data_IF_849679013671
#
_entry.id   IF_849679013671
#
_cell.length_a   1.000
_cell.length_b   1.000
_cell.length_c   1.000
_cell.angle_alpha   90.00
_cell.angle_beta   90.00
_cell.angle_gamma   90.00
#
_symmetry.space_group_name_H-M   'P 1'
#
loop_
_entity.id
_entity.type
_entity.pdbx_description
1 polymer ?
#
# COMPACT_ATOMS: atom_id res chain seq x y z
N UNK A 1 -18.25 -38.19 -25.80
CA UNK A 1 -17.91 -36.70 -26.87
C UNK A 1 -18.93 -36.69 -28.25
N UNK A 2 -19.71 -36.77 -27.92
CA UNK A 2 -21.06 -36.16 -29.06
C UNK A 2 -20.39 -35.31 -29.70
N UNK A 3 -20.96 -34.67 -31.09
CA UNK A 3 -20.32 -33.58 -31.80
C UNK A 3 -21.92 -33.15 -32.37
N UNK A 4 -21.92 -31.77 -32.30
CA UNK A 4 -23.45 -31.02 -32.21
C UNK A 4 -23.12 -29.98 -33.34
N UNK A 5 -24.19 -30.15 -34.46
CA UNK A 5 -23.53 -28.83 -35.29
C UNK A 5 -24.89 -28.23 -35.65
N UNK A 6 -25.17 -27.39 -35.97
CA UNK A 6 -25.87 -26.22 -36.51
C UNK A 6 -26.21 -26.01 -38.00
N UNK A 7 -26.43 -24.82 -38.52
CA UNK A 7 -26.18 -24.16 -39.80
C UNK A 7 -26.01 -22.77 -39.68
N UNK A 8 -25.64 -22.19 -40.85
CA UNK A 8 -25.88 -20.81 -40.79
C UNK A 8 -27.20 -19.85 -40.90
N UNK A 9 -28.29 -20.57 -40.08
CA UNK A 9 -29.45 -20.32 -39.00
C UNK A 9 -29.70 -20.39 -37.61
N UNK A 10 -30.54 -19.31 -37.11
CA UNK A 10 -30.72 -19.76 -35.50
C UNK A 10 -31.27 -20.84 -35.15
N UNK A 11 -30.49 -21.63 -34.65
CA UNK A 11 -30.27 -22.90 -33.95
C UNK A 11 -30.68 -22.93 -32.06
N UNK A 12 -31.24 -23.72 -31.92
CA UNK A 12 -31.11 -24.36 -30.68
C UNK A 12 -30.68 -25.91 -30.61
N UNK A 13 -29.44 -26.10 -29.85
CA UNK A 13 -28.74 -27.23 -30.09
C UNK A 13 -28.72 -27.66 -28.19
N UNK A 14 -28.92 -28.65 -28.57
CA UNK A 14 -28.66 -29.35 -26.94
C UNK A 14 -27.90 -30.54 -26.91
N UNK A 15 -26.80 -30.35 -26.03
CA UNK A 15 -26.43 -31.51 -25.11
C UNK A 15 -26.99 -32.53 -24.38
N UNK A 16 -26.22 -33.92 -24.81
CA UNK A 16 -26.23 -35.17 -24.26
C UNK A 16 -26.02 -35.02 -22.46
N UNK A 17 -25.72 -35.97 -22.12
CA UNK A 17 -25.61 -35.48 -20.06
C UNK A 17 -24.06 -36.30 -20.19
N UNK A 18 -23.08 -36.20 -20.88
CA UNK A 18 -21.69 -36.10 -20.97
C UNK A 18 -20.75 -35.04 -21.73
N UNK A 19 -19.46 -35.47 -21.84
CA UNK A 19 -18.81 -34.11 -22.89
C UNK A 19 -18.91 -34.26 -24.23
N UNK A 20 -19.39 -33.26 -24.64
CA UNK A 20 -19.84 -33.07 -26.22
C UNK A 20 -18.96 -32.05 -26.60
N UNK A 21 -19.13 -31.77 -27.57
CA UNK A 21 -18.43 -30.08 -28.96
C UNK A 21 -19.85 -29.81 -29.82
N UNK A 22 -20.51 -28.39 -29.45
CA UNK A 22 -21.00 -28.15 -29.56
C UNK A 22 -21.21 -26.80 -30.45
N UNK A 23 -21.17 -26.55 -31.93
CA UNK A 23 -20.69 -25.77 -32.94
C UNK A 23 -22.34 -25.25 -33.42
N UNK A 24 -22.80 -24.16 -33.50
CA UNK A 24 -23.69 -23.55 -33.71
C UNK A 24 -23.63 -22.82 -35.19
N UNK A 25 -22.36 -23.03 -35.77
CA UNK A 25 -22.07 -22.31 -36.96
C UNK A 25 -22.36 -20.52 -37.44
N UNK A 26 -23.23 -20.35 -37.71
CA UNK A 26 -23.83 -18.93 -37.94
C UNK A 26 -25.32 -18.45 -37.99
N UNK A 27 -25.39 -17.42 -37.33
CA UNK A 27 -26.70 -17.04 -36.72
C UNK A 27 -26.55 -16.33 -35.90
N UNK A 28 -27.73 -16.73 -34.89
CA UNK A 28 -27.94 -15.91 -33.89
C UNK A 28 -28.66 -17.72 -32.73
N UNK A 29 -27.34 -18.58 -32.28
CA UNK A 29 -28.11 -19.52 -31.48
C UNK A 29 -28.06 -19.84 -30.15
N UNK A 30 -28.49 -20.85 -29.58
CA UNK A 30 -28.37 -21.40 -27.78
C UNK A 30 -28.21 -22.91 -27.96
N UNK A 31 -27.15 -22.32 -27.37
CA UNK A 31 -26.14 -23.66 -27.01
C UNK A 31 -26.31 -24.35 -25.28
N UNK A 32 -26.65 -25.32 -25.15
CA UNK A 32 -26.98 -25.75 -24.12
C UNK A 32 -25.94 -27.53 -24.05
N UNK A 33 -25.11 -27.05 -22.83
CA UNK A 33 -24.24 -28.46 -22.52
C UNK A 33 -24.74 -29.15 -21.74
N UNK A 34 -25.24 -28.93 -20.61
CA UNK A 34 -25.78 -29.75 -19.65
C UNK A 34 -24.84 -30.35 -18.71
N UNK A 35 -24.50 -31.94 -18.76
CA UNK A 35 -24.00 -32.68 -18.04
C UNK A 35 -22.78 -33.01 -18.50
N UNK A 36 -21.25 -32.70 -17.98
CA UNK A 36 -20.06 -33.56 -18.58
C UNK A 36 -19.17 -32.28 -18.63
N UNK A 37 -17.68 -32.51 -19.42
CA UNK A 37 -17.02 -31.52 -19.72
C UNK A 37 -17.28 -30.94 -21.20
N UNK A 38 -17.99 -30.15 -21.37
CA UNK A 38 -18.41 -29.69 -22.80
C UNK A 38 -17.22 -28.42 -23.56
N UNK A 39 -17.41 -28.67 -25.11
CA UNK A 39 -17.02 -27.39 -25.59
C UNK A 39 -17.32 -26.76 -26.59
N UNK A 40 -17.68 -25.48 -26.53
CA UNK A 40 -18.58 -24.84 -27.47
C UNK A 40 -17.57 -23.89 -28.84
N UNK A 41 -17.48 -24.19 -29.91
CA UNK A 41 -16.81 -24.05 -30.89
C UNK A 41 -17.73 -22.79 -31.82
N UNK A 42 -16.63 -21.66 -31.75
CA UNK A 42 -16.72 -20.72 -32.32
C UNK A 42 -15.71 -20.40 -33.71
N UNK A 43 -16.12 -20.24 -34.86
CA UNK A 43 -14.71 -19.73 -35.78
C UNK A 43 -16.09 -19.15 -36.73
N UNK A 44 -15.44 -18.12 -37.83
CA UNK A 44 -15.75 -17.19 -38.66
C UNK A 44 -17.12 -16.10 -37.83
N UNK A 45 -17.60 -15.41 -38.72
CA UNK A 45 -18.68 -14.56 -38.16
C UNK A 45 -20.02 -15.39 -37.74
N UNK A 46 -19.57 -15.50 -36.31
CA UNK A 46 -20.74 -16.54 -36.00
C UNK A 46 -22.33 -16.41 -35.55
N UNK A 47 -22.09 -14.57 -35.03
CA UNK A 47 -23.38 -13.84 -34.74
C UNK A 47 -24.03 -13.94 -33.09
N UNK A 48 -24.67 -13.73 -32.48
CA UNK A 48 -25.00 -13.38 -31.16
C UNK A 48 -25.53 -14.55 -30.80
N UNK A 49 -24.67 -15.27 -29.80
CA UNK A 49 -25.08 -16.98 -29.61
C UNK A 49 -24.99 -16.48 -27.47
N UNK A 50 -26.43 -17.22 -27.67
CA UNK A 50 -26.07 -17.76 -25.98
C UNK A 50 -25.60 -19.27 -25.40
N UNK A 51 -24.62 -19.32 -24.43
CA UNK A 51 -24.38 -20.83 -23.90
C UNK A 51 -25.04 -20.50 -22.85
N UNK A 52 -25.45 -21.65 -22.25
CA UNK A 52 -26.70 -21.82 -20.66
C UNK A 52 -25.57 -23.48 -20.33
N UNK A 53 -25.56 -23.06 -19.65
CA UNK A 53 -25.05 -24.95 -18.22
C UNK A 53 -26.06 -24.44 -17.54
N UNK A 54 -26.83 -25.76 -17.58
CA UNK A 54 -27.93 -26.01 -16.72
C UNK A 54 -27.73 -26.78 -15.42
N UNK A 55 -26.62 -26.93 -15.13
CA UNK A 55 -26.18 -27.99 -13.90
C UNK A 55 -24.89 -27.71 -13.37
N UNK A 56 -24.34 -27.35 -12.12
CA UNK A 56 -23.11 -27.55 -11.91
C UNK A 56 -22.25 -28.62 -11.81
N UNK A 57 -21.52 -29.07 -12.83
CA UNK A 57 -20.30 -30.21 -12.78
C UNK A 57 -20.27 -30.45 -14.21
N UNK A 58 -18.60 -30.49 -14.17
CA UNK A 58 -17.85 -30.34 -15.43
C UNK A 58 -17.02 -29.71 -15.59
N UNK A 59 -15.86 -29.26 -16.17
CA UNK A 59 -14.91 -28.11 -16.96
C UNK A 59 -15.14 -27.96 -18.31
N UNK A 60 -16.16 -27.14 -18.30
CA UNK A 60 -16.27 -26.26 -19.51
C UNK A 60 -15.80 -25.52 -19.99
N UNK A 61 -15.69 -25.50 -21.77
CA UNK A 61 -14.31 -24.42 -22.29
C UNK A 61 -15.34 -23.92 -23.42
N UNK A 62 -15.18 -22.47 -23.71
CA UNK A 62 -15.73 -21.93 -25.01
C UNK A 62 -14.35 -21.85 -25.47
N UNK A 63 -14.26 -22.19 -27.01
CA UNK A 63 -13.23 -22.13 -27.99
C UNK A 63 -13.49 -21.30 -29.24
N UNK A 64 -12.70 -20.03 -29.02
CA UNK A 64 -12.53 -19.71 -30.34
C UNK A 64 -11.75 -20.04 -31.70
N UNK A 65 -11.72 -20.09 -32.28
CA UNK A 65 -10.76 -21.01 -33.24
C UNK A 65 -9.82 -19.83 -33.58
N UNK A 66 -8.91 -20.43 -34.69
CA UNK A 66 -7.87 -19.62 -34.87
C UNK A 66 -8.10 -18.52 -35.66
N UNK A 67 -9.16 -18.77 -36.54
CA UNK A 67 -9.24 -17.34 -37.47
C UNK A 67 -10.40 -16.67 -37.28
N UNK A 68 -10.83 -16.03 -36.01
CA UNK A 68 -10.60 -14.93 -35.10
C UNK A 68 -9.45 -14.61 -34.14
N UNK A 69 -8.66 -13.77 -34.61
CA UNK A 69 -7.87 -12.64 -34.17
C UNK A 69 -8.12 -12.48 -32.36
N UNK A 70 -6.95 -12.93 -31.72
CA UNK A 70 -7.20 -12.59 -30.43
C UNK A 70 -7.29 -11.57 -29.94
N UNK A 71 -6.98 -10.39 -30.49
CA UNK A 71 -7.18 -8.87 -30.45
C UNK A 71 -8.12 -8.53 -31.02
N UNK A 72 -9.43 -8.78 -31.34
CA UNK A 72 -10.87 -9.06 -31.35
C UNK A 72 -11.64 -9.78 -30.13
N UNK A 73 -10.73 -10.10 -29.61
CA UNK A 73 -12.08 -11.03 -27.82
C UNK A 73 -11.17 -9.79 -26.71
N UNK A 74 -12.52 -9.69 -26.30
CA UNK A 74 -12.82 -9.00 -25.14
C UNK A 74 -13.58 -9.72 -24.29
N UNK A 75 -13.61 -8.97 -22.88
CA UNK A 75 -14.65 -10.06 -21.90
C UNK A 75 -15.22 -8.69 -21.48
N UNK A 76 -16.83 -8.79 -21.19
CA UNK A 76 -17.70 -7.79 -20.95
C UNK A 76 -19.23 -8.28 -20.22
N UNK A 77 -18.97 -7.58 -18.85
CA UNK A 77 -19.94 -7.92 -18.15
C UNK A 77 -21.10 -6.89 -18.30
N UNK A 78 -22.19 -7.74 -17.96
CA UNK A 78 -23.38 -6.52 -17.65
C UNK A 78 -24.32 -6.55 -16.32
N UNK A 79 -25.17 -5.65 -16.02
CA UNK A 79 -26.19 -5.62 -15.14
C UNK A 79 -27.10 -6.27 -14.79
N UNK A 80 -27.02 -7.60 -15.55
CA UNK A 80 -28.29 -8.83 -15.88
C UNK A 80 -27.16 -10.22 -14.96
N UNK A 81 -26.05 -9.89 -14.58
CA UNK A 81 -25.08 -11.02 -14.10
C UNK A 81 -23.94 -11.81 -15.47
N UNK A 82 -24.47 -11.14 -16.77
CA UNK A 82 -24.25 -11.84 -17.80
C UNK A 82 -22.39 -11.78 -17.85
N UNK A 83 -22.45 -12.62 -18.81
CA UNK A 83 -20.68 -12.34 -19.57
C UNK A 83 -20.94 -12.39 -20.52
N UNK A 84 -20.46 -11.42 -21.99
CA UNK A 84 -20.19 -11.89 -23.08
C UNK A 84 -18.27 -12.08 -23.08
N UNK A 85 -18.40 -12.75 -24.14
CA UNK A 85 -16.82 -12.95 -24.80
C UNK A 85 -17.39 -12.43 -26.36
N UNK A 86 -17.29 -10.67 -26.22
CA UNK A 86 -17.02 -10.51 -27.57
C UNK A 86 -15.81 -10.23 -28.54
N UNK A 87 -16.36 -10.78 -29.86
CA UNK A 87 -15.07 -11.14 -30.94
C UNK A 87 -15.50 -9.92 -32.10
N UNK A 88 -14.90 -8.62 -32.13
CA UNK A 88 -15.68 -7.46 -32.81
C UNK A 88 -15.34 -7.73 -33.75
N UNK A 89 -16.41 -7.80 -34.78
CA UNK A 89 -16.63 -7.95 -36.40
C UNK A 89 -17.16 -9.59 -36.27
N UNK A 90 -16.74 -10.43 -35.45
CA UNK A 90 -17.77 -11.83 -35.81
C UNK A 90 -18.88 -12.01 -34.97
N UNK A 91 -18.79 -11.64 -33.61
CA UNK A 91 -20.11 -12.18 -33.06
C UNK A 91 -20.00 -11.73 -31.14
N UNK A 92 -20.64 -12.18 -30.50
CA UNK A 92 -21.14 -12.20 -29.23
C UNK A 92 -21.54 -13.64 -28.61
N UNK A 93 -20.90 -14.18 -27.45
CA UNK A 93 -21.42 -15.10 -26.76
C UNK A 93 -21.54 -14.77 -25.69
N UNK A 94 -22.96 -14.78 -25.21
CA UNK A 94 -23.73 -14.28 -24.03
C UNK A 94 -23.31 -15.59 -23.10
N UNK A 95 -22.91 -15.73 -21.87
CA UNK A 95 -22.93 -16.56 -20.57
C UNK A 95 -23.77 -16.05 -19.47
N UNK A 96 -25.00 -16.74 -19.74
CA UNK A 96 -25.95 -16.42 -18.63
C UNK A 96 -25.85 -16.80 -17.57
N UNK A 97 -26.05 -15.74 -16.51
CA UNK A 97 -25.98 -15.81 -15.20
C UNK A 97 -24.13 -15.71 -14.54
N UNK A 98 -23.47 -15.49 -15.64
CA UNK A 98 -21.29 -16.08 -15.14
C UNK A 98 -21.37 -15.29 -14.51
N UNK A 99 -21.49 -14.25 -14.06
CA UNK A 99 -20.75 -12.83 -12.89
C UNK A 99 -21.17 -13.22 -11.46
N UNK A 100 -22.33 -14.33 -11.26
CA UNK A 100 -22.86 -14.69 -10.02
C UNK A 100 -22.25 -16.23 -9.99
N UNK A 101 -21.37 -16.85 -10.26
CA UNK A 101 -20.40 -17.75 -10.22
C UNK A 101 -20.59 -18.62 -11.95
N UNK A 102 -19.35 -19.03 -12.07
CA UNK A 102 -19.01 -19.17 -12.97
C UNK A 102 -19.68 -20.85 -13.76
N UNK A 103 -20.58 -20.17 -15.20
CA UNK A 103 -21.04 -21.49 -15.84
C UNK A 103 -19.74 -22.57 -16.60
N UNK A 104 -19.62 -21.41 -17.33
CA UNK A 104 -18.08 -21.78 -18.11
C UNK A 104 -16.71 -22.15 -17.26
N UNK A 105 -15.65 -22.74 -17.23
CA UNK A 105 -14.54 -22.56 -16.23
C UNK A 105 -13.55 -21.69 -17.00
N UNK A 106 -13.63 -22.36 -18.66
CA UNK A 106 -12.28 -21.56 -19.18
C UNK A 106 -12.89 -21.42 -20.64
N UNK A 107 -12.32 -19.89 -21.35
CA UNK A 107 -12.02 -19.33 -22.44
C UNK A 107 -10.92 -19.86 -23.26
N UNK A 108 -10.48 -20.32 -24.45
CA UNK A 108 -9.30 -20.91 -24.93
C UNK A 108 -9.10 -20.47 -26.19
N UNK A 109 -8.87 -19.13 -26.75
CA UNK A 109 -8.54 -18.61 -27.90
C UNK A 109 -7.16 -19.01 -28.91
N UNK A 110 -7.56 -20.02 -30.00
CA UNK A 110 -6.70 -20.35 -30.84
C UNK A 110 -5.54 -21.09 -30.38
N UNK A 111 -4.30 -20.83 -30.33
CA UNK A 111 -3.44 -22.08 -29.76
C UNK A 111 -2.74 -21.39 -27.97
N UNK A 112 -3.33 -20.68 -27.92
CA UNK A 112 -3.83 -19.97 -26.49
C UNK A 112 -3.55 -20.45 -25.45
N UNK A 113 -2.73 -20.42 -24.27
CA UNK A 113 -3.20 -20.83 -22.83
C UNK A 113 -5.11 -20.39 -22.49
N UNK A 114 -5.47 -21.50 -21.86
CA UNK A 114 -7.05 -21.05 -21.65
C UNK A 114 -6.88 -20.28 -20.63
N UNK A 115 -7.80 -19.43 -20.63
CA UNK A 115 -7.87 -17.83 -19.87
C UNK A 115 -9.19 -18.36 -18.62
N UNK A 116 -8.84 -18.73 -17.16
CA UNK A 116 -10.22 -18.99 -16.40
C UNK A 116 -11.03 -17.57 -16.45
N UNK A 117 -12.53 -18.45 -15.92
CA UNK A 117 -13.07 -17.52 -16.35
C UNK A 117 -13.85 -17.68 -14.40
N UNK A 118 -13.40 -18.35 -13.72
CA UNK A 118 -13.48 -18.69 -12.35
C UNK A 118 -12.86 -17.74 -11.13
N UNK A 119 -12.22 -16.90 -11.94
CA UNK A 119 -11.26 -15.98 -11.04
C UNK A 119 -11.70 -14.44 -11.57
N UNK A 120 -10.97 -13.87 -11.26
CA UNK A 120 -10.91 -12.34 -11.66
C UNK A 120 -10.30 -11.49 -13.20
N UNK A 121 -11.04 -11.34 -13.90
CA UNK A 121 -11.48 -11.14 -15.25
C UNK A 121 -10.74 -9.94 -15.58
N UNK A 122 -10.57 -9.68 -16.68
CA UNK A 122 -9.48 -8.41 -17.57
C UNK A 122 -11.60 -7.81 -18.56
N UNK A 123 -11.82 -7.02 -17.70
CA UNK A 123 -13.42 -6.26 -18.43
C UNK A 123 -12.91 -5.09 -19.28
N UNK A 124 -12.85 -5.32 -20.82
CA UNK A 124 -12.70 -4.39 -21.17
C UNK A 124 -13.84 -3.45 -22.65
N UNK A 125 -13.99 -2.22 -22.23
CA UNK A 125 -15.26 -1.67 -23.24
C UNK A 125 -14.87 -1.65 -24.58
N UNK A 126 -15.29 -0.41 -25.62
CA UNK A 126 -14.88 -0.18 -26.55
C UNK A 126 -14.98 1.84 -26.50
N UNK A 127 -15.15 1.90 -27.94
CA UNK A 127 -14.45 3.29 -27.87
C UNK A 127 -15.66 4.29 -27.41
N UNK A 128 -17.42 3.29 -27.49
CA UNK A 128 -18.24 3.83 -27.41
C UNK A 128 -18.36 3.91 -25.78
N UNK A 129 -19.40 4.75 -24.65
CA UNK A 129 -20.07 4.61 -23.37
C UNK A 129 -20.47 3.00 -23.25
N UNK A 130 -19.63 2.79 -22.52
CA UNK A 130 -20.09 1.14 -21.95
C UNK A 130 -20.92 1.41 -20.64
N UNK A 131 -21.26 -0.20 -20.02
CA UNK A 131 -21.88 -0.10 -18.60
C UNK A 131 -20.81 -1.48 -18.52
N UNK A 132 -19.85 -1.51 -17.42
CA UNK A 132 -19.07 -2.71 -17.68
C UNK A 132 -19.59 -3.07 -15.75
N UNK A 133 -19.58 -4.33 -15.77
CA UNK A 133 -19.90 -5.36 -14.57
C UNK A 133 -18.74 -6.59 -14.00
N UNK A 134 -18.53 -5.83 -12.82
CA UNK A 134 -17.44 -7.25 -12.78
C UNK A 134 -17.95 -9.01 -12.09
N UNK A 135 -16.97 -9.55 -11.16
CA UNK A 135 -17.08 -10.58 -10.76
C UNK A 135 -17.15 -10.42 -9.20
N UNK A 136 -17.36 -11.42 -7.78
CA UNK A 136 -16.95 -11.09 -6.97
C UNK A 136 -15.49 -11.33 -6.53
N UNK A 137 -15.06 -11.56 -7.75
CA UNK A 137 -13.15 -11.31 -7.09
C UNK A 137 -12.33 -9.91 -7.72
N UNK A 138 -10.98 -10.13 -8.18
CA UNK A 138 -10.21 -9.00 -7.86
C UNK A 138 -10.32 -8.81 -9.54
N UNK A 139 -11.16 -8.16 -10.22
CA UNK A 139 -11.06 -8.13 -11.66
C UNK A 139 -10.08 -6.67 -12.03
N UNK A 140 -9.92 -6.61 -13.57
CA UNK A 140 -9.62 -5.03 -13.69
C UNK A 140 -10.24 -4.20 -15.43
N UNK A 141 -10.62 -3.59 -14.98
CA UNK A 141 -11.36 -2.32 -16.12
C UNK A 141 -10.68 -1.97 -17.42
N UNK A 142 -11.05 -1.67 -18.13
CA UNK A 142 -10.56 -0.46 -19.19
C UNK A 142 -11.21 -0.37 -20.21
N UNK A 143 -11.99 0.67 -20.03
CA UNK A 143 -13.51 1.18 -20.61
C UNK A 143 -12.64 2.02 -22.29
N UNK A 144 -11.42 2.06 -22.35
CA UNK A 144 -10.85 2.47 -23.62
C UNK A 144 -11.13 3.72 -24.05
N UNK A 145 -12.58 3.91 -24.19
CA UNK A 145 -12.98 5.29 -25.09
C UNK A 145 -13.98 5.60 -24.67
N UNK A 146 -14.69 6.92 -24.90
CA UNK A 146 -16.58 7.11 -24.37
C UNK A 146 -16.63 7.35 -23.09
N UNK A 147 -17.17 7.48 -22.54
CA UNK A 147 -18.11 7.73 -20.72
C UNK A 147 -18.41 6.37 -20.38
N UNK A 148 -17.63 6.00 -19.49
CA UNK A 148 -17.82 4.41 -19.13
C UNK A 148 -18.09 4.50 -17.41
N UNK A 149 -19.41 3.26 -17.34
CA UNK A 149 -19.99 3.07 -15.73
C UNK A 149 -18.84 1.88 -15.72
N UNK A 150 -18.31 1.52 -14.57
CA UNK A 150 -17.52 0.63 -14.30
C UNK A 150 -17.99 -0.10 -12.80
N UNK A 151 -18.22 -0.82 -12.15
CA UNK A 151 -18.76 -1.19 -11.20
C UNK A 151 -17.96 -2.73 -11.31
N UNK A 152 -17.16 -2.62 -9.71
CA UNK A 152 -16.65 -4.13 -9.44
C UNK A 152 -17.03 -4.79 -8.86
N UNK A 153 -17.89 -4.50 -7.80
CA UNK A 153 -18.66 -5.35 -6.89
C UNK A 153 -17.45 -6.16 -5.57
N UNK A 154 -17.57 -7.33 -5.61
CA UNK A 154 -16.73 -7.91 -4.44
C UNK A 154 -15.45 -8.24 -5.10
N UNK A 155 -13.96 -7.90 -3.91
CA UNK A 155 -12.50 -8.32 -4.28
C UNK A 155 -12.22 -6.97 -4.76
N UNK A 156 -10.70 -7.16 -4.86
CA UNK A 156 -10.03 -5.36 -4.87
C UNK A 156 -9.77 -5.52 -6.21
N UNK A 157 -10.41 -4.34 -7.17
CA UNK A 157 -10.47 -4.26 -8.26
C UNK A 157 -9.55 -3.17 -8.54
N UNK A 158 -9.44 -3.17 -9.87
CA UNK A 158 -8.43 -2.09 -10.72
C UNK A 158 -9.39 -1.32 -11.88
N UNK A 159 -9.11 -0.16 -11.51
CA UNK A 159 -9.66 0.61 -13.07
C UNK A 159 -8.58 1.74 -13.50
N UNK A 160 -8.42 0.92 -14.84
CA UNK A 160 -7.61 1.94 -15.56
C UNK A 160 -8.16 3.28 -16.65
N UNK A 161 -8.01 4.35 -15.79
CA UNK A 161 -8.27 5.69 -16.55
C UNK A 161 -7.45 6.12 -17.92
N UNK A 162 -8.02 6.20 -19.10
CA UNK A 162 -7.32 6.53 -19.63
C UNK A 162 -8.02 7.66 -20.51
N UNK A 163 -9.44 7.71 -20.62
CA UNK A 163 -10.14 8.94 -21.11
C UNK A 163 -10.67 9.66 -20.36
N UNK A 164 -11.40 10.84 -20.00
CA UNK A 164 -12.44 11.83 -19.23
C UNK A 164 -13.77 10.70 -19.26
N UNK A 165 -14.60 11.13 -18.36
CA UNK A 165 -16.41 11.09 -18.67
C UNK A 165 -16.49 9.57 -17.72
N UNK A 166 -15.12 8.86 -16.87
CA UNK A 166 -15.43 7.45 -16.37
C UNK A 166 -16.22 7.72 -15.11
N UNK A 167 -17.12 6.76 -15.07
CA UNK A 167 -17.80 7.00 -13.44
C UNK A 167 -17.68 5.56 -12.75
N UNK A 168 -17.04 5.27 -11.53
CA UNK A 168 -16.37 4.06 -10.91
C UNK A 168 -17.79 3.82 -9.61
N UNK A 169 -18.30 2.69 -9.50
CA UNK A 169 -19.42 2.62 -8.29
C UNK A 169 -18.82 1.40 -7.65
N UNK A 170 -18.56 1.90 -6.83
CA UNK A 170 -18.62 0.81 -5.61
C UNK A 170 -19.10 1.16 -4.19
N UNK A 171 -19.65 -0.31 -3.70
CA UNK A 171 -20.25 -0.46 -2.55
C UNK A 171 -18.86 0.10 -1.22
N UNK A 172 -19.53 0.12 0.29
CA UNK A 172 -18.88 -0.20 1.54
C UNK A 172 -18.80 -1.61 1.89
N UNK A 173 -17.52 -1.79 2.00
CA UNK A 173 -16.76 -3.46 2.04
C UNK A 173 -16.91 -4.17 1.03
N UNK A 174 -16.80 -3.78 0.36
CA UNK A 174 -16.75 -4.50 -1.12
C UNK A 174 -15.11 -4.94 -1.58
N UNK A 175 -13.95 -4.15 -1.02
CA UNK A 175 -13.14 -4.85 -1.17
C UNK A 175 -11.85 -3.25 -0.04
N UNK A 176 -10.76 -3.44 -1.55
CA UNK A 176 -10.05 -2.28 -1.26
C UNK A 176 -9.27 -2.39 -2.75
N UNK A 177 -9.91 -0.51 -3.31
CA UNK A 177 -10.16 -1.28 -4.60
C UNK A 177 -8.68 0.11 -5.29
N UNK A 178 -8.26 0.30 -6.50
CA UNK A 178 -7.32 0.97 -6.94
C UNK A 178 -7.89 1.32 -8.05
N UNK A 179 -7.45 2.74 -8.53
CA UNK A 179 -7.40 3.75 -9.78
C UNK A 179 -5.94 3.68 -10.28
N UNK A 180 -5.87 3.39 -11.34
CA UNK A 180 -4.49 3.86 -12.52
C UNK A 180 -5.00 4.81 -13.86
N UNK A 181 -4.59 6.02 -12.96
CA UNK A 181 -5.36 6.55 -13.90
C UNK A 181 -3.96 7.80 -14.55
N UNK A 182 -4.25 7.61 -15.66
CA UNK A 182 -3.14 8.68 -16.75
C UNK A 182 -3.83 10.13 -16.94
N UNK A 183 -4.62 10.89 -16.34
CA UNK A 183 -5.22 11.95 -15.85
C UNK A 183 -4.86 12.47 -15.11
N UNK A 184 -5.69 13.51 -14.71
CA UNK A 184 -6.10 13.86 -13.37
C UNK A 184 -7.43 13.26 -12.47
N UNK A 185 -7.04 12.89 -11.57
CA UNK A 185 -8.24 12.25 -11.00
C UNK A 185 -8.82 12.34 -9.76
N UNK A 186 -9.88 11.32 -9.13
CA UNK A 186 -10.42 12.26 -8.08
C UNK A 186 -11.16 10.56 -7.52
N UNK A 187 -10.80 10.26 -6.18
CA UNK A 187 -11.47 8.57 -6.12
C UNK A 187 -12.87 9.35 -5.68
N UNK A 188 -13.70 8.12 -6.37
CA UNK A 188 -14.84 8.10 -5.73
C UNK A 188 -15.52 7.53 -4.46
N UNK A 189 -16.06 7.61 -4.05
CA UNK A 189 -16.61 6.94 -2.80
C UNK A 189 -16.55 5.53 -2.58
N UNK A 190 -16.30 5.32 -1.68
CA UNK A 190 -15.69 3.38 -1.29
C UNK A 190 -14.30 3.27 -2.39
N UNK A 191 -13.41 4.01 -2.73
CA UNK A 191 -12.05 3.30 -3.48
C UNK A 191 -11.39 4.20 -2.96
N UNK A 192 -9.94 3.30 -2.18
CA UNK A 192 -9.34 3.32 -2.06
C UNK A 192 -8.00 3.88 -2.04
N UNK A 193 -7.34 3.24 -3.03
CA UNK A 193 -6.37 3.68 -3.80
C UNK A 193 -6.24 4.45 -5.10
N UNK A 194 -5.12 5.27 -5.42
CA UNK A 194 -4.60 6.19 -6.85
C UNK A 194 -3.45 5.65 -6.83
N UNK A 195 -3.30 5.51 -8.15
CA UNK A 195 -1.66 5.71 -8.97
C UNK A 195 -2.09 6.50 -9.88
N UNK A 196 -0.87 7.55 -10.02
CA UNK A 196 -1.24 8.34 -11.15
C UNK A 196 0.14 7.73 -12.05
N UNK A 197 -0.54 7.56 -13.39
CA UNK A 197 0.58 6.93 -14.48
C UNK A 197 1.19 7.71 -15.42
N UNK A 198 1.77 7.09 -16.12
CA UNK A 198 2.82 8.20 -17.11
C UNK A 198 3.91 9.29 -16.50
N UNK A 199 4.40 10.39 -17.58
CA UNK A 199 5.32 11.03 -17.35
C UNK A 199 4.69 12.77 -17.38
N UNK A 200 3.21 12.77 -17.66
CA UNK A 200 2.53 14.04 -17.36
C UNK A 200 2.42 14.93 -16.21
N UNK A 201 2.47 15.99 -15.80
CA UNK A 201 2.37 16.67 -14.77
C UNK A 201 0.65 16.57 -13.79
N UNK A 202 0.21 15.29 -13.60
CA UNK A 202 -1.16 15.26 -13.27
C UNK A 202 -1.76 14.89 -11.98
N UNK A 203 -2.27 15.52 -11.35
CA UNK A 203 -2.46 15.61 -9.86
C UNK A 203 -3.73 14.67 -9.31
N UNK A 204 -3.95 13.60 -7.98
CA UNK A 204 -4.39 13.41 -7.64
C UNK A 204 -5.04 13.52 -6.43
N UNK A 205 -6.80 13.37 -6.09
CA UNK A 205 -7.52 13.55 -4.64
C UNK A 205 -7.87 12.56 -4.23
N UNK A 206 -8.11 11.98 -3.13
CA UNK A 206 -9.07 11.12 -2.22
C UNK A 206 -10.33 11.58 -1.83
N UNK A 207 -10.60 10.68 -0.94
CA UNK A 207 -12.07 10.55 -0.59
C UNK A 207 -12.16 10.85 0.79
N UNK A 208 -12.92 11.08 1.42
CA UNK A 208 -12.84 10.70 3.09
C UNK A 208 -12.50 9.15 3.97
N UNK A 209 -11.99 8.24 3.39
CA UNK A 209 -11.45 7.15 3.46
C UNK A 209 -10.31 6.94 3.66
N UNK A 210 -9.59 6.29 4.49
CA UNK A 210 -8.14 6.22 4.42
C UNK A 210 -7.19 5.90 3.46
N UNK A 211 -6.67 6.66 2.50
CA UNK A 211 -6.55 6.73 1.16
C UNK A 211 -5.05 6.54 0.88
N UNK A 212 -4.62 5.49 -0.10
CA UNK A 212 -3.08 5.62 -0.82
C UNK A 212 -2.82 6.29 -2.01
N UNK A 213 -2.24 7.29 -1.85
CA UNK A 213 -2.18 8.47 -3.61
C UNK A 213 -0.70 8.30 -3.45
N UNK A 214 -0.44 7.93 -4.93
CA UNK A 214 0.78 7.27 -5.45
C UNK A 214 0.52 8.22 -6.91
N UNK A 215 1.62 9.26 -6.56
CA UNK A 215 2.12 10.08 -7.86
C UNK A 215 2.47 9.28 -9.14
N UNK A 216 3.29 10.19 -10.05
CA UNK A 216 4.26 9.36 -10.87
C UNK A 216 5.51 10.42 -11.11
N UNK A 217 6.19 10.17 -12.04
CA UNK A 217 7.17 10.72 -12.46
C UNK A 217 7.93 12.28 -12.51
N UNK A 218 6.62 13.01 -12.65
CA UNK A 218 6.15 14.90 -12.85
C UNK A 218 6.20 14.73 -11.36
N UNK A 219 5.79 16.65 -11.41
CA UNK A 219 5.63 16.85 -10.39
C UNK A 219 4.24 16.75 -10.24
N UNK A 220 3.18 16.54 -9.22
CA UNK A 220 2.11 16.41 -8.88
C UNK A 220 1.17 17.24 -7.67
N UNK A 221 0.45 17.20 -7.67
CA UNK A 221 -0.18 17.82 -6.21
C UNK A 221 -1.60 16.56 -5.98
N UNK A 222 -1.32 16.30 -4.82
CA UNK A 222 -1.48 14.90 -3.90
C UNK A 222 -2.35 15.87 -2.71
N UNK A 223 -3.86 15.20 -2.97
CA UNK A 223 -4.70 15.92 -1.65
C UNK A 223 -5.24 14.62 -1.22
N UNK A 224 -5.49 14.33 -0.20
CA UNK A 224 -6.14 12.89 0.17
C UNK A 224 -7.91 13.29 0.90
N UNK A 225 -7.11 14.30 1.90
CA UNK A 225 -8.76 14.42 2.69
C UNK A 225 -9.17 14.19 3.85
N UNK A 226 -9.85 13.39 3.89
CA UNK A 226 -9.90 13.00 5.47
C UNK A 226 -9.92 11.35 5.47
N UNK A 227 -9.34 11.11 6.74
CA UNK A 227 -9.04 9.76 7.15
C UNK A 227 -7.49 9.66 7.10
N UNK A 228 -6.86 8.71 7.40
CA UNK A 228 -5.67 8.33 8.17
C UNK A 228 -4.82 7.58 6.58
N UNK A 229 -4.12 9.08 5.67
CA UNK A 229 -4.26 8.42 4.69
C UNK A 229 -2.31 8.36 3.75
N UNK A 230 -1.57 7.74 2.83
CA UNK A 230 -0.08 8.01 2.83
C UNK A 230 -0.04 8.35 1.28
N UNK A 231 0.45 9.31 1.56
CA UNK A 231 0.89 10.30 0.27
C UNK A 231 2.11 9.74 0.08
N UNK A 232 2.85 9.66 -1.42
CA UNK A 232 3.59 9.14 -2.09
C UNK A 232 4.07 10.09 -3.43
N UNK A 233 4.51 10.56 -3.30
CA UNK A 233 4.53 11.76 -4.94
C UNK A 233 5.48 11.32 -5.95
N UNK A 234 6.19 10.21 -5.15
CA UNK A 234 7.61 9.69 -6.28
C UNK A 234 8.22 10.77 -6.40
N UNK A 235 9.06 10.40 -7.71
CA UNK A 235 9.86 11.09 -8.20
C UNK A 235 9.34 12.46 -8.97
N UNK A 236 9.95 13.87 -8.23
CA UNK A 236 9.07 15.16 -8.52
C UNK A 236 9.34 15.89 -7.80
N UNK A 237 8.64 17.23 -8.05
CA UNK A 237 8.59 18.33 -6.97
C UNK A 237 7.23 18.37 -6.55
N UNK A 238 6.69 17.65 -5.37
CA UNK A 238 5.32 17.22 -5.53
C UNK A 238 5.00 18.19 -4.06
N UNK A 239 3.49 18.42 -4.13
CA UNK A 239 2.80 19.07 -3.64
C UNK A 239 1.70 18.25 -2.64
N UNK A 240 2.02 18.03 -1.21
CA UNK A 240 1.36 16.49 -0.62
C UNK A 240 0.36 17.31 0.26
N UNK A 241 -0.34 17.05 0.50
CA UNK A 241 -1.87 17.44 1.34
C UNK A 241 -2.16 16.41 2.41
N UNK A 242 -2.18 15.75 3.18
CA UNK A 242 -3.22 15.10 4.30
C UNK A 242 -4.45 15.27 3.73
N UNK A 243 -5.01 16.35 5.04
CA UNK A 243 -6.00 16.95 5.51
C UNK A 243 -6.48 16.30 6.96
N UNK A 244 -7.67 15.89 7.05
CA UNK A 244 -7.90 15.57 8.00
C UNK A 244 -7.60 14.17 8.43
N UNK A 245 -6.87 13.57 9.54
CA UNK A 245 -6.45 12.33 10.42
C UNK A 245 -5.00 11.84 10.36
N UNK A 246 -4.45 10.84 10.41
CA UNK A 246 -3.33 10.40 10.76
C UNK A 246 -2.47 10.17 9.58
N UNK A 247 -1.69 11.40 8.86
CA UNK A 247 -1.27 10.97 7.75
C UNK A 247 0.04 10.79 7.20
N UNK A 248 0.49 10.07 6.45
CA UNK A 248 1.76 9.42 6.01
C UNK A 248 2.55 10.37 4.81
N UNK A 249 3.37 10.82 4.65
CA UNK A 249 4.19 11.25 3.69
C UNK A 249 5.42 11.00 3.45
N UNK A 250 5.64 10.20 1.98
CA UNK A 250 6.89 9.73 1.51
C UNK A 250 7.62 11.09 1.00
N UNK A 251 8.63 10.89 1.08
CA UNK A 251 10.00 12.21 0.86
C UNK A 251 10.91 11.74 0.40
N UNK A 252 10.98 12.05 -1.03
CA UNK A 252 12.38 11.43 -1.36
C UNK A 252 12.84 12.56 -2.44
N UNK A 253 12.16 13.73 -2.68
CA UNK A 253 12.81 14.68 -3.45
C UNK A 253 12.96 16.33 -2.54
N UNK A 254 13.82 17.26 -2.69
CA UNK A 254 14.19 17.87 -1.67
C UNK A 254 12.86 19.35 -2.10
N UNK A 255 12.69 19.05 -3.61
CA UNK A 255 11.24 19.59 -3.90
C UNK A 255 10.10 19.80 -3.55
N UNK A 256 9.68 18.57 -2.35
CA UNK A 256 8.55 17.90 -1.90
C UNK A 256 8.08 18.69 -1.25
N UNK A 257 6.95 19.64 -1.67
CA UNK A 257 6.35 20.09 0.18
C UNK A 257 5.00 19.30 0.52
N UNK A 258 5.53 19.71 1.67
CA UNK A 258 4.23 18.71 2.77
C UNK A 258 3.62 19.98 3.62
N UNK A 259 2.20 19.87 2.99
CA UNK A 259 1.34 20.97 3.65
C UNK A 259 0.54 20.35 5.32
N UNK A 260 0.18 21.21 6.34
CA UNK A 260 -0.53 20.20 7.07
C UNK A 260 -1.24 21.59 7.94
N UNK A 261 -2.49 21.57 8.74
CA UNK A 261 -3.06 22.75 9.15
C UNK A 261 -2.79 22.52 10.76
N UNK A 262 -3.91 22.89 11.53
CA UNK A 262 -4.02 23.05 12.70
C UNK A 262 -5.37 22.16 13.25
N UNK A 263 -4.71 20.91 14.06
CA UNK A 263 -5.81 19.94 14.13
C UNK A 263 -5.90 19.33 13.61
N UNK A 264 -5.12 18.90 12.41
CA UNK A 264 -6.00 17.75 12.11
C UNK A 264 -5.30 16.35 11.68
N UNK A 265 -4.33 16.03 12.57
CA UNK A 265 -3.92 14.96 13.11
C UNK A 265 -2.54 14.95 14.12
N UNK A 266 -2.08 13.84 13.78
CA UNK A 266 -0.80 13.53 13.93
C UNK A 266 -0.10 13.05 13.36
N UNK A 267 0.79 13.73 12.51
CA UNK A 267 1.14 13.48 10.86
C UNK A 267 2.78 13.05 11.09
N UNK A 268 3.01 12.12 9.76
CA UNK A 268 4.25 11.77 10.07
C UNK A 268 4.61 11.94 8.52
N UNK A 269 6.20 12.50 8.50
CA UNK A 269 7.24 12.31 6.95
C UNK A 269 7.66 10.82 7.17
N UNK A 270 8.36 10.21 6.19
CA UNK A 270 8.79 8.83 5.96
C UNK A 270 9.90 9.63 5.00
N UNK A 271 10.75 9.94 5.55
CA UNK A 271 12.13 10.74 4.58
C UNK A 271 12.78 9.71 3.93
N UNK A 272 13.30 9.55 2.85
CA UNK A 272 14.91 9.16 2.52
C UNK A 272 15.88 9.98 2.30
N UNK A 273 15.55 11.42 2.26
CA UNK A 273 16.34 12.53 2.05
C UNK A 273 16.33 13.40 3.44
N UNK A 274 17.65 14.05 3.61
CA UNK A 274 17.58 15.34 5.64
C UNK A 274 16.51 15.64 4.87
N UNK A 275 15.73 15.85 6.37
CA UNK A 275 14.77 16.41 6.10
C UNK A 275 14.58 17.17 7.86
N UNK A 276 14.08 18.92 7.56
CA UNK A 276 13.37 19.33 8.90
C UNK A 276 11.86 19.38 8.52
N UNK A 277 11.06 19.34 9.97
CA UNK A 277 9.72 19.15 9.64
C UNK A 277 8.44 20.36 9.22
N UNK A 278 8.25 20.70 8.01
CA UNK A 278 7.22 22.00 8.31
C UNK A 278 6.55 22.10 9.64
N UNK A 279 6.10 23.09 9.68
CA UNK A 279 4.77 23.52 10.66
C UNK A 279 3.73 22.60 10.93
N UNK A 280 2.92 21.91 11.81
CA UNK A 280 2.24 21.12 12.24
C UNK A 280 2.01 19.66 11.76
N UNK A 281 3.33 19.29 11.46
CA UNK A 281 3.98 17.60 11.93
C UNK A 281 4.59 17.42 13.05
N UNK A 282 4.13 16.20 13.15
CA UNK A 282 4.69 16.40 14.43
C UNK A 282 5.51 14.62 14.62
N UNK A 283 6.05 14.00 13.34
CA UNK A 283 6.59 13.21 13.73
C UNK A 283 7.64 12.73 12.20
N UNK A 284 8.85 12.74 12.20
CA UNK A 284 9.96 12.17 11.32
C UNK A 284 10.55 10.54 11.53
N UNK A 285 10.29 9.57 10.44
CA UNK A 285 11.48 8.73 10.38
C UNK A 285 12.06 8.89 8.88
N UNK A 286 13.34 8.62 9.10
CA UNK A 286 14.51 8.73 8.11
C UNK A 286 14.48 6.87 7.19
N UNK A 287 14.04 7.02 6.58
CA UNK A 287 13.82 5.71 5.85
C UNK A 287 15.32 5.61 4.71
N UNK A 288 15.65 5.77 4.24
CA UNK A 288 16.81 6.12 3.77
C UNK A 288 18.01 5.38 4.09
N UNK A 289 19.07 4.90 3.36
CA UNK A 289 20.25 4.12 3.44
C UNK A 289 21.67 4.99 4.03
N UNK A 290 21.65 6.51 3.56
CA UNK A 290 22.36 7.25 3.38
C UNK A 290 22.44 7.84 4.82
N UNK A 291 23.76 8.21 5.18
CA UNK A 291 24.08 9.58 6.05
C UNK A 291 22.75 10.55 6.05
N UNK A 292 21.69 10.53 6.56
CA UNK A 292 20.67 11.92 6.59
C UNK A 292 20.68 12.64 7.28
N UNK A 293 19.91 13.83 7.80
CA UNK A 293 19.38 14.20 9.30
C UNK A 293 17.75 14.64 9.10
N UNK A 294 17.79 14.84 10.35
CA UNK A 294 16.19 14.94 10.86
C UNK A 294 16.33 16.07 11.68
N UNK A 295 15.54 17.14 11.44
CA UNK A 295 15.07 18.55 12.51
C UNK A 295 13.83 18.59 12.63
N UNK A 296 13.10 18.90 14.01
CA UNK A 296 11.74 18.81 14.23
C UNK A 296 11.27 20.58 14.18
N UNK A 297 10.50 20.93 14.52
CA UNK A 297 9.60 21.78 14.90
C UNK A 297 9.62 22.34 15.81
N UNK A 298 8.57 23.22 15.91
CA UNK A 298 8.31 23.97 17.63
C UNK A 298 7.30 23.15 18.32
N UNK A 299 6.64 22.18 17.71
CA UNK A 299 5.68 21.04 18.16
C UNK A 299 6.73 20.07 18.95
N UNK A 300 5.72 19.13 19.83
CA UNK A 300 6.31 17.54 20.53
C UNK A 300 6.63 16.79 19.17
N UNK A 301 7.76 16.50 18.87
CA UNK A 301 8.24 15.34 17.63
C UNK A 301 8.55 14.45 17.74
N UNK A 302 8.69 13.08 17.33
CA UNK A 302 8.90 12.13 17.25
C UNK A 302 10.30 11.82 16.41
N UNK A 303 11.26 12.07 16.24
CA UNK A 303 12.56 11.94 15.29
C UNK A 303 13.06 10.70 15.62
N UNK A 304 12.77 9.71 14.60
CA UNK A 304 13.73 8.33 14.30
C UNK A 304 14.90 8.34 13.44
N UNK A 305 15.83 7.95 13.39
CA UNK A 305 17.08 7.86 12.71
C UNK A 305 16.37 6.38 11.71
N UNK A 306 17.85 6.45 10.67
CA UNK A 306 18.00 5.20 10.03
C UNK A 306 19.10 4.46 10.46
N UNK A 307 19.88 3.53 9.54
CA UNK A 307 20.97 2.73 10.05
C UNK A 307 22.65 3.16 10.08
N UNK A 308 22.48 5.21 9.30
CA UNK A 308 23.60 5.33 9.25
C UNK A 308 23.76 6.37 10.58
N UNK A 309 24.82 7.07 10.54
CA UNK A 309 25.10 8.08 11.39
C UNK A 309 24.52 9.68 11.11
N UNK A 310 23.25 9.92 12.39
CA UNK A 310 22.40 11.01 11.77
C UNK A 310 22.54 11.95 12.89
N UNK A 311 22.26 13.60 12.41
CA UNK A 311 22.15 14.07 13.16
C UNK A 311 20.24 14.56 13.47
N UNK A 312 19.90 14.35 14.58
CA UNK A 312 18.45 14.65 14.90
C UNK A 312 18.59 15.99 15.89
N UNK A 313 17.75 16.85 15.37
CA UNK A 313 17.78 18.22 16.16
C UNK A 313 16.06 17.86 16.44
N UNK A 314 15.40 18.19 17.72
CA UNK A 314 14.16 18.29 18.04
C UNK A 314 13.68 19.83 17.94
N UNK A 315 14.22 21.03 18.04
CA UNK A 315 14.40 21.84 17.94
C UNK A 315 13.78 23.05 19.29
N UNK A 316 12.33 22.56 19.19
CA UNK A 316 11.73 22.71 20.57
C UNK A 316 10.19 22.52 20.87
N UNK A 317 9.74 22.15 21.47
CA UNK A 317 8.63 21.56 22.28
C UNK A 317 9.24 20.21 23.04
N UNK A 318 8.43 19.27 23.88
CA UNK A 318 9.09 18.19 24.23
C UNK A 318 9.47 17.21 23.45
N UNK A 319 10.48 16.69 23.03
CA UNK A 319 10.33 16.00 21.64
C UNK A 319 10.84 14.37 22.09
N UNK A 320 11.04 13.51 21.35
CA UNK A 320 11.68 11.86 21.38
C UNK A 320 12.62 12.36 20.19
N UNK A 321 14.07 11.81 20.63
CA UNK A 321 14.69 11.42 19.98
C UNK A 321 15.28 9.62 20.51
N UNK A 322 15.14 8.62 18.66
CA UNK A 322 15.87 7.36 19.04
C UNK A 322 16.34 7.68 17.67
N UNK A 323 17.82 7.50 17.97
CA UNK A 323 18.80 7.66 16.66
C UNK A 323 19.19 6.69 16.00
N UNK A 324 18.34 5.16 16.30
CA UNK A 324 18.34 4.06 15.73
C UNK A 324 19.72 3.21 15.59
N UNK A 325 20.48 3.10 14.61
CA UNK A 325 22.11 2.36 14.68
C UNK A 325 23.01 3.05 14.37
N UNK A 326 24.15 3.32 13.77
CA UNK A 326 24.84 4.17 14.17
C UNK A 326 25.14 4.61 14.87
N UNK A 327 26.19 5.65 14.84
CA UNK A 327 27.30 6.61 15.63
C UNK A 327 26.22 8.40 15.74
N UNK A 328 24.92 8.60 16.37
CA UNK A 328 24.58 9.56 16.39
C UNK A 328 24.57 10.97 16.65
N UNK A 329 24.14 11.72 16.65
CA UNK A 329 24.36 13.18 17.34
C UNK A 329 22.95 13.86 17.35
N UNK A 330 22.29 13.66 18.68
CA UNK A 330 21.10 13.81 18.93
C UNK A 330 21.14 15.27 19.76
N UNK A 331 19.97 15.99 19.29
CA UNK A 331 19.94 17.59 20.14
C UNK A 331 18.80 17.36 20.23
N UNK A 332 18.25 17.63 21.55
CA UNK A 332 16.91 18.24 22.13
C UNK A 332 16.32 19.58 21.98
N UNK A 333 17.02 20.39 22.13
CA UNK A 333 16.62 22.06 22.49
C UNK A 333 15.65 22.39 23.00
N UNK A 334 14.72 22.91 22.97
CA UNK A 334 14.25 23.89 24.41
C UNK A 334 13.22 22.65 24.24
N UNK A 335 12.56 22.37 25.79
CA UNK A 335 11.91 21.45 26.08
C UNK A 335 12.19 20.88 27.24
N UNK A 336 10.93 19.82 27.32
CA UNK A 336 11.65 18.47 27.79
C UNK A 336 11.59 17.64 27.18
N UNK A 337 12.88 16.47 27.02
CA UNK A 337 13.50 15.60 25.76
C UNK A 337 13.56 14.39 26.39
N UNK A 338 13.46 13.30 25.43
CA UNK A 338 13.86 12.38 25.60
C UNK A 338 14.60 11.60 24.94
N UNK A 339 15.65 11.11 25.33
CA UNK A 339 16.69 10.36 24.16
C UNK A 339 16.56 9.11 24.74
N UNK A 340 16.21 8.46 23.33
CA UNK A 340 15.75 7.10 23.42
C UNK A 340 16.52 6.34 23.00
N UNK A 341 17.24 4.98 23.44
CA UNK A 341 17.92 3.40 22.96
C UNK A 341 17.07 2.55 23.17
N UNK A 342 17.27 1.79 21.28
CA UNK A 342 17.25 1.16 21.62
C UNK A 342 17.40 -0.01 20.57
N UNK A 343 18.77 0.50 20.52
CA UNK A 343 20.07 -0.27 20.61
C UNK A 343 21.09 -0.41 20.85
N UNK A 344 22.53 -0.74 20.39
CA UNK A 344 23.79 -1.21 21.47
C UNK A 344 24.61 -1.52 20.07
N UNK A 345 25.64 -1.38 20.11
CA UNK A 345 27.30 -1.44 19.25
C UNK A 345 27.49 -0.47 18.53
N UNK A 346 26.93 0.81 19.10
CA UNK A 346 27.40 2.00 18.58
C UNK A 346 27.47 3.10 19.94
N UNK A 347 28.08 4.47 19.38
CA UNK A 347 28.18 5.71 20.70
C UNK A 347 27.68 6.94 20.28
N UNK A 348 26.09 7.34 20.45
CA UNK A 348 25.37 8.21 20.52
C UNK A 348 26.36 9.47 21.30
N UNK A 349 26.28 10.66 20.54
CA UNK A 349 26.63 12.26 21.17
C UNK A 349 25.34 12.68 21.40
N UNK A 350 24.53 13.13 22.66
CA UNK A 350 23.62 13.99 23.28
C UNK A 350 24.37 15.14 23.32
N UNK A 351 24.11 16.19 22.76
CA UNK A 351 24.80 17.61 22.85
C UNK A 351 24.32 18.56 23.82
N UNK A 352 23.00 18.41 23.80
CA UNK A 352 22.47 19.80 24.99
C UNK A 352 21.81 19.00 26.39
N UNK A 353 22.04 18.07 26.77
CA UNK A 353 21.46 17.58 27.90
C UNK A 353 21.22 18.79 28.88
N UNK A 354 19.59 18.84 29.39
CA UNK A 354 19.61 19.55 30.39
C UNK A 354 18.98 18.60 31.73
N UNK A 355 19.24 18.94 32.88
CA UNK A 355 19.14 18.36 33.75
C UNK A 355 17.88 18.18 34.49
N UNK A 356 17.26 19.47 34.29
CA UNK A 356 15.84 20.10 34.99
C UNK A 356 14.68 19.50 33.79
N UNK A 357 15.30 18.99 33.03
CA UNK A 357 14.35 18.74 31.91
C UNK A 357 14.39 17.53 31.11
N UNK A 358 14.85 17.04 30.58
CA UNK A 358 15.35 16.12 29.92
C UNK A 358 15.91 14.82 30.32
N UNK A 359 15.15 13.68 29.92
CA UNK A 359 15.05 11.77 30.22
C UNK A 359 15.72 10.88 29.32
N UNK A 360 16.58 10.25 29.50
CA UNK A 360 17.28 9.13 28.79
C UNK A 360 16.12 8.02 29.18
N UNK A 361 15.91 6.98 28.10
CA UNK A 361 14.98 6.07 28.24
C UNK A 361 15.80 4.85 27.54
N UNK A 362 15.65 3.86 28.10
CA UNK A 362 16.50 3.11 28.04
C UNK A 362 15.41 1.36 27.91
N UNK A 363 15.48 0.83 26.66
CA UNK A 363 14.31 -0.11 26.26
C UNK A 363 14.88 -1.54 26.27
N UNK A 364 14.17 -2.24 27.64
CA UNK A 364 14.68 -3.30 28.05
C UNK A 364 14.91 -4.84 27.23
N UNK A 365 14.78 -4.61 26.25
CA UNK A 365 14.63 -5.29 25.32
C UNK A 365 15.75 -5.62 24.68
N UNK A 366 16.32 -4.52 24.96
CA UNK A 366 18.27 -4.10 24.44
C UNK A 366 18.94 -4.41 25.56
N UNK A 367 18.30 -3.96 26.78
CA UNK A 367 19.39 -3.27 27.73
C UNK A 367 18.87 -5.08 28.81
N UNK A 368 18.88 -5.87 28.51
CA UNK A 368 18.11 -6.85 28.94
C UNK A 368 18.16 -7.46 30.83
N UNK A 369 19.45 -6.57 31.18
CA UNK A 369 19.47 -6.75 32.92
C UNK A 369 18.34 -5.86 33.35
N UNK A 370 17.90 -4.73 33.10
CA UNK A 370 17.12 -3.73 33.40
C UNK A 370 16.02 -4.29 32.93
N UNK A 371 15.35 -5.14 33.62
CA UNK A 371 14.10 -5.93 34.25
C UNK A 371 13.16 -5.33 34.53
N UNK A 372 12.65 -4.57 35.02
CA UNK A 372 11.81 -3.51 35.76
C UNK A 372 11.39 -2.01 35.02
N UNK A 373 10.05 -2.23 34.23
CA UNK A 373 9.94 -0.60 33.56
C UNK A 373 9.58 0.53 34.70
N UNK A 374 9.61 1.58 34.27
CA UNK A 374 9.46 2.60 35.14
C UNK A 374 10.92 3.20 35.33
N UNK A 375 11.01 4.40 36.33
CA UNK A 375 11.84 5.18 36.83
C UNK A 375 13.23 4.27 36.69
N UNK A 376 14.41 4.54 36.99
CA UNK A 376 15.58 3.70 37.26
C UNK A 376 15.43 3.96 38.75
N UNK A 377 15.75 1.89 39.29
CA UNK A 377 16.24 2.22 40.58
C UNK A 377 17.66 2.81 41.21
N UNK A 378 17.96 3.64 42.32
CA UNK A 378 19.39 4.23 42.99
C UNK A 378 20.11 2.71 42.59
N UNK A 379 19.82 1.94 42.87
CA UNK A 379 21.08 0.82 43.50
C UNK A 379 21.57 0.79 42.04
N UNK A 380 20.33 0.69 40.78
CA UNK A 380 21.15 0.31 39.31
C UNK A 380 22.37 0.89 38.56
N UNK A 381 22.41 2.44 39.63
CA UNK A 381 22.85 3.38 38.99
C UNK A 381 24.20 3.64 39.71
N UNK A 382 25.36 4.37 39.09
CA UNK A 382 26.53 4.89 39.25
C UNK A 382 27.01 5.70 38.69
N UNK A 383 27.33 7.03 39.70
CA UNK A 383 28.81 7.55 39.15
C UNK A 383 30.18 7.23 39.17
N UNK A 384 31.23 7.01 37.72
CA UNK A 384 32.06 6.65 37.89
C UNK A 384 32.46 5.84 36.37
N UNK A 385 33.30 5.19 36.33
CA UNK A 385 34.40 4.61 35.16
C UNK A 385 34.07 2.55 34.73
N UNK A 386 33.59 1.72 35.92
CA UNK A 386 33.53 0.79 35.51
C UNK A 386 32.46 0.30 36.50
N UNK A 387 31.89 -0.68 36.58
CA UNK A 387 30.78 -1.18 37.70
C UNK A 387 32.16 -1.75 38.92
N UNK A 388 31.28 -2.01 40.34
CA UNK A 388 32.00 -2.27 41.83
C UNK A 388 30.78 -3.25 42.34
N UNK A 389 29.88 -3.14 42.17
CA UNK A 389 29.05 -4.09 43.31
C UNK A 389 28.03 -4.61 42.33
N UNK A 390 27.33 -5.55 42.43
CA UNK A 390 26.39 -6.17 41.68
C UNK A 390 25.32 -6.30 40.96
N UNK A 391 25.11 -4.81 40.54
CA UNK A 391 23.79 -3.97 40.45
C UNK A 391 24.29 -2.83 39.58
N UNK A 392 25.45 -2.24 39.64
CA UNK A 392 26.03 -0.93 38.83
C UNK A 392 25.60 -1.78 37.44
N UNK A 393 24.35 -1.52 36.81
CA UNK A 393 23.78 -1.37 35.60
C UNK A 393 24.05 -0.27 34.42
N UNK A 394 23.77 1.09 35.09
CA UNK A 394 24.12 1.49 34.09
C UNK A 394 25.19 2.79 35.09
N UNK A 395 26.43 3.37 34.22
CA UNK A 395 27.37 4.17 34.71
C UNK A 395 27.62 5.32 34.08
N UNK A 396 27.34 6.19 34.70
CA UNK A 396 27.94 7.61 34.37
C UNK A 396 29.41 8.06 34.69
N UNK A 397 30.06 8.29 33.58
CA UNK A 397 31.48 9.26 34.00
C UNK A 397 31.35 10.28 33.90
N UNK A 398 31.26 11.12 34.66
CA UNK A 398 31.39 12.35 34.90
C UNK A 398 32.21 13.34 34.31
N UNK A 399 33.58 12.77 34.55
CA UNK A 399 35.03 12.63 34.11
C UNK A 399 34.96 13.07 32.32
N UNK A 400 35.08 12.26 31.58
CA UNK A 400 34.98 11.85 30.59
C UNK A 400 33.47 12.12 29.73
N UNK A 401 32.25 12.53 30.36
CA UNK A 401 30.79 12.46 29.81
C UNK A 401 30.55 11.16 29.39
N UNK A 402 30.46 10.12 29.59
CA UNK A 402 30.56 9.07 28.79
C UNK A 402 28.86 8.39 29.83
N UNK A 403 28.38 7.74 28.80
CA UNK A 403 27.59 6.27 29.88
C UNK A 403 27.64 5.09 29.09
N UNK A 404 27.52 4.29 30.17
CA UNK A 404 28.30 3.10 30.07
C UNK A 404 26.86 1.97 30.82
N UNK A 405 26.59 0.80 30.09
CA UNK A 405 25.71 -0.30 30.22
C UNK A 405 26.82 -1.23 30.38
N UNK A 406 26.37 -2.09 31.98
CA UNK A 406 27.59 -3.09 32.26
C UNK A 406 25.98 -4.24 32.23
N UNK A 407 26.37 -4.97 31.67
CA UNK A 407 25.27 -6.33 31.22
C UNK A 407 25.15 -6.92 32.73
N UNK A 408 26.38 -7.88 32.97
CA UNK A 408 26.67 -8.65 34.45
C UNK A 408 26.97 -7.49 35.33
N UNK A 409 26.89 -6.37 35.74
CA UNK A 409 26.90 -4.99 36.94
C UNK A 409 27.73 -5.32 37.83
N UNK A 410 28.40 -6.14 37.44
CA UNK A 410 29.76 -6.69 38.74
C UNK A 410 31.51 -6.36 38.27
N UNK A 411 31.57 -5.70 37.17
CA UNK A 411 32.82 -5.33 36.19
C UNK A 411 33.86 -6.57 35.90
N UNK A 412 33.17 -7.64 36.16
CA UNK A 412 34.10 -8.34 35.66
C UNK A 412 34.08 -8.79 34.02
N UNK A 413 33.02 -8.32 34.03
CA UNK A 413 32.58 -7.85 32.28
C UNK A 413 33.14 -6.79 31.77
N UNK A 414 33.31 -6.43 30.46
CA UNK A 414 33.78 -4.71 29.98
C UNK A 414 32.52 -3.90 29.75
N UNK A 415 31.94 -3.04 30.90
CA UNK A 415 30.92 -2.07 30.38
C UNK A 415 31.15 -1.54 28.98
N UNK A 416 30.05 -1.53 27.91
CA UNK A 416 29.91 -0.91 26.93
C UNK A 416 29.54 0.28 26.95
N UNK A 417 30.38 1.17 25.99
CA UNK A 417 29.89 2.74 25.97
C UNK A 417 28.59 2.69 25.26
N UNK A 418 27.45 3.49 25.51
CA UNK A 418 26.22 3.96 24.79
C UNK A 418 25.76 5.07 24.43
N UNK A 419 26.72 5.95 24.87
CA UNK A 419 26.39 7.49 24.64
C UNK A 419 27.60 8.36 25.18
N UNK A 420 27.60 9.49 24.61
CA UNK A 420 28.52 10.70 25.64
C UNK A 420 26.93 11.64 25.36
N UNK A 421 27.36 12.10 26.91
CA UNK A 421 25.94 13.18 27.44
C UNK A 421 26.64 14.68 28.00
N UNK A 422 27.63 14.95 27.51
CA UNK A 422 28.64 15.44 28.57
C UNK A 422 29.48 15.85 29.84
N UNK A 423 30.21 16.23 30.14
CA UNK A 423 31.24 16.52 31.12
C UNK A 423 30.50 17.15 32.27
N UNK A 424 30.79 16.60 33.54
CA UNK A 424 30.82 17.37 34.91
C UNK A 424 29.25 17.62 35.37
N UNK A 425 28.41 16.49 34.50
CA UNK A 425 26.89 16.96 34.56
C UNK A 425 26.50 15.98 36.00
N UNK A 426 25.29 16.70 37.22
CA UNK A 426 25.16 15.86 37.86
C UNK A 426 23.81 14.93 37.73
N UNK A 427 23.72 14.20 36.84
CA UNK A 427 23.16 13.09 36.52
C UNK A 427 23.05 12.00 37.95
N UNK A 428 21.82 11.55 38.15
CA UNK A 428 21.02 10.49 39.02
C UNK A 428 20.34 9.92 38.07
N UNK A 429 19.82 8.51 39.07
CA UNK A 429 19.02 7.79 38.35
C UNK A 429 17.56 7.91 38.02
N UNK A 430 17.26 9.30 38.46
CA UNK A 430 15.71 9.90 38.29
C UNK A 430 15.95 10.24 36.70
N UNK A 431 16.96 10.46 36.68
CA UNK A 431 16.80 11.06 34.72
C UNK A 431 16.91 9.91 33.83
N UNK A 432 16.92 8.83 34.60
CA UNK A 432 16.74 7.58 33.19
C UNK A 432 15.20 6.87 33.58
N UNK A 433 15.07 6.46 32.58
CA UNK A 433 13.31 5.61 32.32
C UNK A 433 13.54 4.24 31.98
N UNK A 434 13.64 3.08 32.05
CA UNK A 434 13.31 2.01 31.73
C UNK A 434 12.14 1.50 31.03
N UNK A 435 11.94 1.08 29.60
CA UNK A 435 10.86 1.05 29.15
C UNK A 435 10.59 -0.48 28.73
#
# INVERSE_FOLDING_TARGET
MAIIKGNDLNNTLNGTTGNDTINGMGGNDSLIGNLGDDFYDFSGVFGDDAVTELSVGGSDTLRILSDIPASAIRLVGDAFDDLYVVADGFGSIRLVDHLLGAKVESLKIGSAAPISLTQGLNITGNINNNSLYGTAFNDTFNGKGGSDSMRGRLGNDTYIIDNAGISIVENLNEGTDTVKSSLNFTLPLNVENLTLAGGSPINGSGNDLNNKLTGNSAANQLISGLGNDTLDGKAGADNMIGGLGNDNYIVDNTGDVVTENLNQGIDKISSSITRTLPTQVENLTLIGTSAINGTGNGLSNILIGNSAANQLNGAGGNDTLDGGLGNNTLTGGTGQDTFKFTSVGHVDAINDFVLADDTIQLENTVFTALTTTGPLTAGLFRIGNAAIDTNDFVIYNNITGTLLYDADANGAGLAIQIATIGVGLAITNADFVVI
#
